data_IF_649194143161
#
_entry.id   IF_649194143161
#
_cell.length_a   1.000
_cell.length_b   1.000
_cell.length_c   1.000
_cell.angle_alpha   90.00
_cell.angle_beta   90.00
_cell.angle_gamma   90.00
#
_symmetry.space_group_name_H-M   'P 1'
#
loop_
_entity.id
_entity.type
_entity.pdbx_description
1 polymer ?
#
# COMPACT_ATOMS: atom_id res chain seq x y z
N UNK A 1 1.40 12.30 5.81
CA UNK A 1 0.82 11.36 4.73
C UNK A 1 0.62 12.17 3.70
N UNK A 2 0.11 13.28 4.08
CA UNK A 2 -0.34 13.99 2.82
C UNK A 2 0.49 15.33 2.57
N UNK A 3 1.25 15.15 1.69
CA UNK A 3 1.99 17.02 1.67
C UNK A 3 2.39 17.08 -0.21
N UNK A 4 0.82 16.81 -0.68
CA UNK A 4 0.54 17.18 -2.17
C UNK A 4 0.54 18.76 -2.14
N UNK A 5 0.48 19.86 -1.52
CA UNK A 5 0.21 20.93 -1.83
C UNK A 5 1.91 21.38 -1.43
N UNK A 6 2.91 20.29 -0.91
CA UNK A 6 4.48 20.67 -1.08
C UNK A 6 5.13 20.41 -2.35
N UNK A 7 4.00 19.69 -3.23
CA UNK A 7 4.51 18.71 -4.18
C UNK A 7 5.96 17.57 -3.82
N UNK A 8 6.75 16.96 -4.82
CA UNK A 8 7.80 16.01 -4.64
C UNK A 8 8.76 16.50 -3.52
N UNK A 9 9.01 18.57 -3.47
CA UNK A 9 10.26 18.70 -2.49
C UNK A 9 10.08 18.14 -1.02
N UNK A 10 8.89 17.95 -0.86
CA UNK A 10 8.60 17.48 0.77
C UNK A 10 8.95 15.95 0.77
N UNK A 11 9.35 15.45 -0.20
CA UNK A 11 8.96 13.59 -0.37
C UNK A 11 10.67 13.29 -1.12
N UNK A 12 11.01 13.99 -1.38
CA UNK A 12 12.22 13.58 -2.73
C UNK A 12 13.31 14.29 -2.58
N UNK A 13 14.52 13.25 -2.43
CA UNK A 13 15.98 13.64 -2.11
C UNK A 13 16.07 14.82 -3.29
N UNK A 14 17.11 15.61 -3.19
CA UNK A 14 17.60 16.64 -4.75
C UNK A 14 17.93 16.44 -5.74
N UNK A 15 18.38 15.18 -5.97
CA UNK A 15 18.80 14.70 -7.18
C UNK A 15 18.17 13.27 -7.63
N UNK A 16 16.43 13.43 -7.07
CA UNK A 16 15.55 12.13 -7.50
C UNK A 16 14.32 13.07 -8.01
N UNK A 17 13.84 12.32 -8.76
CA UNK A 17 12.49 12.84 -9.52
C UNK A 17 11.55 11.84 -9.58
N UNK A 18 10.56 12.47 -9.47
CA UNK A 18 8.74 11.32 -9.58
C UNK A 18 9.40 10.71 -10.98
N UNK A 19 8.91 9.05 -10.68
CA UNK A 19 9.14 8.31 -12.08
C UNK A 19 7.40 8.69 -13.13
N UNK A 20 8.28 8.14 -14.05
CA UNK A 20 7.07 8.39 -15.22
C UNK A 20 6.10 6.82 -15.24
N UNK A 21 6.82 5.66 -14.44
CA UNK A 21 6.28 4.45 -15.19
C UNK A 21 4.68 4.13 -13.64
N UNK A 22 3.85 4.10 -14.39
CA UNK A 22 2.87 3.85 -13.87
C UNK A 22 3.42 2.85 -12.41
N UNK A 23 2.37 3.41 -11.26
CA UNK A 23 2.45 2.45 -9.86
C UNK A 23 3.76 3.14 -9.08
N UNK A 24 4.65 3.13 -9.96
CA UNK A 24 5.95 4.10 -9.37
C UNK A 24 5.95 5.76 -9.07
N UNK A 25 5.19 6.07 -10.56
CA UNK A 25 5.03 7.55 -10.44
C UNK A 25 3.86 8.29 -9.10
N UNK A 26 3.45 7.22 -7.98
CA UNK A 26 2.42 7.38 -7.30
C UNK A 26 3.31 7.49 -5.83
N UNK A 27 4.34 6.97 -5.97
CA UNK A 27 5.39 6.98 -4.32
C UNK A 27 5.31 8.21 -4.04
N UNK A 28 5.39 8.24 -2.89
CA UNK A 28 5.09 9.96 -1.63
C UNK A 28 6.64 10.35 -1.14
N UNK A 29 7.73 9.76 -1.35
CA UNK A 29 8.75 9.60 -0.56
C UNK A 29 9.96 8.72 -1.38
N UNK A 30 11.15 9.70 -2.14
CA UNK A 30 12.21 9.09 -2.29
C UNK A 30 13.29 9.10 -1.97
N UNK A 31 13.77 9.07 -0.83
CA UNK A 31 14.76 9.50 0.24
C UNK A 31 15.28 8.19 0.31
N UNK A 32 16.25 8.35 1.14
CA UNK A 32 17.28 7.28 1.87
C UNK A 32 16.04 6.99 3.42
N UNK A 33 15.72 5.88 3.87
CA UNK A 33 15.40 6.23 5.15
C UNK A 33 16.42 6.03 6.53
N UNK A 34 16.16 7.48 7.22
CA UNK A 34 17.01 8.08 8.20
C UNK A 34 16.46 7.41 9.64
N UNK A 35 17.87 7.30 10.66
CA UNK A 35 17.08 7.38 12.19
C UNK A 35 15.96 8.55 12.50
N UNK A 36 14.85 8.48 12.81
CA UNK A 36 13.99 9.41 13.25
C UNK A 36 12.61 9.84 12.41
N UNK A 37 12.90 9.19 11.32
CA UNK A 37 11.91 9.06 10.01
C UNK A 37 10.37 8.44 10.66
N UNK A 38 9.48 8.62 10.12
CA UNK A 38 8.20 8.21 10.84
C UNK A 38 7.24 7.99 8.79
N UNK A 39 7.49 6.35 8.99
CA UNK A 39 6.57 6.47 7.17
C UNK A 39 5.92 5.59 7.79
N UNK A 40 4.86 5.06 6.64
CA UNK A 40 3.54 4.47 6.53
C UNK A 40 4.23 3.47 5.82
N UNK A 41 4.35 2.06 6.17
CA UNK A 41 4.32 0.94 5.42
C UNK A 41 2.68 0.09 5.28
N UNK A 42 2.11 0.31 3.98
CA UNK A 42 0.93 0.56 3.86
C UNK A 42 0.47 -0.74 2.36
N UNK A 43 1.20 -1.88 2.46
CA UNK A 43 0.84 -3.06 1.35
C UNK A 43 -0.84 -2.99 1.09
N UNK A 44 -1.02 -2.92 -0.53
CA UNK A 44 -2.82 -3.26 -0.52
C UNK A 44 -2.48 -3.68 -2.00
N UNK A 45 -3.79 -4.79 -2.03
CA UNK A 45 -4.17 -4.76 -2.91
C UNK A 45 -5.81 -4.81 -3.55
N UNK A 46 -5.83 -4.25 -4.78
CA UNK A 46 -6.97 -3.91 -4.95
C UNK A 46 -7.62 -4.49 -6.31
N UNK A 47 -8.98 -5.26 -6.05
CA UNK A 47 -9.37 -4.99 -7.55
C UNK A 47 -10.51 -4.32 -8.15
N UNK A 48 -9.27 -3.45 -9.39
CA UNK A 48 -10.00 -1.89 -9.86
C UNK A 48 -9.81 -2.32 -11.61
N UNK A 49 -11.48 -2.31 -11.66
CA UNK A 49 -12.10 -2.87 -13.14
C UNK A 49 -11.17 -1.60 -14.15
N UNK A 50 -11.08 -0.35 -13.97
CA UNK A 50 -10.83 0.34 -14.81
C UNK A 50 -8.60 -0.23 -15.16
N UNK A 51 -8.32 -0.67 -14.49
CA UNK A 51 -6.50 -1.57 -14.32
C UNK A 51 -6.87 -2.88 -14.89
N UNK A 52 -7.70 -3.74 -14.21
CA UNK A 52 -7.86 -5.21 -14.79
C UNK A 52 -8.29 -5.05 -15.86
N UNK A 53 -9.52 -4.18 -16.62
CA UNK A 53 -9.79 -4.44 -17.77
C UNK A 53 -9.42 -3.43 -18.81
N UNK A 54 -8.06 -2.48 -18.59
CA UNK A 54 -7.42 -1.67 -19.39
C UNK A 54 -6.16 -2.72 -20.15
N UNK A 55 -6.82 -2.72 -21.56
CA UNK A 55 -6.15 -4.17 -22.56
C UNK A 55 -4.12 -3.47 -22.35
N UNK A 56 -4.10 -2.14 -21.63
CA UNK A 56 -2.58 -1.73 -21.85
C UNK A 56 -2.04 -2.61 -20.46
N UNK A 57 -2.43 -1.86 -19.04
CA UNK A 57 -2.68 -2.53 -17.92
C UNK A 57 -2.97 -3.88 -18.30
N UNK A 58 -3.92 -4.00 -17.35
CA UNK A 58 -4.55 -5.38 -16.91
C UNK A 58 -4.53 -6.58 -17.80
N UNK A 59 -4.60 -6.28 -18.89
CA UNK A 59 -4.76 -6.87 -20.11
C UNK A 59 -3.56 -8.02 -20.50
N UNK A 60 -2.22 -7.35 -20.74
CA UNK A 60 -0.84 -7.73 -20.92
C UNK A 60 -0.77 -8.78 -20.06
N UNK A 61 -1.45 -8.85 -18.55
CA UNK A 61 -1.07 -10.23 -17.61
C UNK A 61 -2.32 -10.75 -17.92
N UNK A 62 -3.46 -10.82 -18.43
CA UNK A 62 -4.12 -11.98 -18.71
C UNK A 62 -3.71 -12.81 -19.93
N UNK A 63 -2.93 -11.77 -20.94
CA UNK A 63 -2.64 -12.53 -22.50
C UNK A 63 -1.23 -13.27 -22.28
N UNK A 64 -0.31 -13.21 -21.17
CA UNK A 64 0.39 -14.00 -20.75
C UNK A 64 0.44 -14.87 -19.91
N UNK A 65 -1.01 -14.70 -19.76
CA UNK A 65 -0.88 -15.95 -18.55
C UNK A 65 -0.82 -15.36 -16.94
N UNK A 66 -0.72 -14.59 -16.35
CA UNK A 66 0.13 -14.47 -15.20
C UNK A 66 -1.81 -13.46 -14.63
N UNK A 67 -2.22 -13.50 -15.24
CA UNK A 67 -3.80 -13.05 -14.53
C UNK A 67 -5.02 -14.33 -14.61
N UNK A 68 -4.99 -14.62 -13.86
CA UNK A 68 -6.49 -15.80 -14.31
C UNK A 68 -7.62 -14.66 -13.56
N UNK A 69 -8.59 -14.35 -14.41
CA UNK A 69 -9.82 -13.89 -14.12
C UNK A 69 -11.15 -14.74 -13.48
N UNK A 70 -10.78 -16.14 -13.63
CA UNK A 70 -11.89 -16.99 -12.87
C UNK A 70 -11.13 -16.86 -11.60
N UNK A 71 -10.01 -17.15 -11.37
CA UNK A 71 -9.90 -16.95 -9.87
C UNK A 71 -10.67 -15.59 -8.96
N UNK A 72 -10.13 -14.60 -9.47
CA UNK A 72 -10.54 -13.36 -9.55
C UNK A 72 -12.24 -13.24 -9.26
N UNK A 73 -12.80 -13.33 -10.19
CA UNK A 73 -14.15 -12.97 -9.73
C UNK A 73 -14.91 -13.89 -8.42
N UNK A 74 -14.36 -15.19 -8.19
CA UNK A 74 -14.93 -15.92 -6.77
C UNK A 74 -14.22 -14.91 -5.39
N UNK A 75 -13.61 -13.88 -5.84
CA UNK A 75 -13.35 -12.99 -4.53
C UNK A 75 -13.80 -11.06 -5.57
N UNK A 76 -15.17 -11.29 -6.42
CA UNK A 76 -15.53 -9.99 -6.71
C UNK A 76 -16.15 -9.05 -5.28
N UNK A 77 -16.65 -9.75 -4.63
CA UNK A 77 -17.32 -9.21 -3.16
C UNK A 77 -16.05 -8.47 -2.68
N UNK A 78 -14.61 -8.63 -2.47
CA UNK A 78 -13.60 -8.10 -2.11
C UNK A 78 -13.29 -7.13 -2.92
N UNK A 79 -13.95 -5.76 -2.77
CA UNK A 79 -12.80 -4.69 -3.13
C UNK A 79 -11.30 -4.40 -3.07
N UNK A 80 -11.00 -4.65 -1.89
CA UNK A 80 -9.58 -4.38 -1.58
C UNK A 80 -9.52 -4.56 -0.30
N UNK A 81 -7.87 -4.66 -0.16
CA UNK A 81 -7.79 -4.56 1.27
C UNK A 81 -6.46 -3.77 1.32
N UNK A 82 -5.73 -3.71 3.06
CA UNK A 82 -4.75 -2.55 2.78
C UNK A 82 -4.59 -2.82 4.50
N UNK A 83 -3.17 -2.97 5.02
CA UNK A 83 -2.51 -3.45 5.88
C UNK A 83 -1.49 -2.48 5.98
N UNK A 84 -1.94 -1.36 7.14
CA UNK A 84 -0.98 -0.46 7.52
C UNK A 84 -0.50 0.22 8.80
N UNK A 85 0.78 0.20 9.27
CA UNK A 85 1.12 0.61 10.12
C UNK A 85 2.24 2.00 9.86
N UNK A 86 2.03 2.49 10.95
CA UNK A 86 2.98 3.83 11.45
C UNK A 86 4.43 2.96 11.86
N UNK A 87 5.40 3.42 11.57
CA UNK A 87 6.86 2.56 11.43
C UNK A 87 7.65 4.08 11.58
N UNK A 88 8.04 3.75 12.97
CA UNK A 88 9.25 4.59 12.81
C UNK A 88 11.03 4.21 13.08
N UNK A 89 11.73 4.48 11.91
CA UNK A 89 13.08 4.17 11.56
C UNK A 89 14.08 4.70 12.96
N UNK A 90 14.86 3.61 13.31
CA UNK A 90 16.24 3.77 13.91
C UNK A 90 17.24 3.91 13.87
N UNK A 91 18.34 3.87 14.43
CA UNK A 91 19.61 2.96 13.60
C UNK A 91 19.53 1.60 14.24
N UNK A 92 19.05 0.97 14.58
CA UNK A 92 18.73 -0.83 14.92
C UNK A 92 17.24 -0.96 14.05
N UNK A 93 16.70 -1.83 15.10
CA UNK A 93 15.73 -2.31 14.66
C UNK A 93 14.42 -1.58 14.48
N UNK A 94 13.51 -1.38 13.61
CA UNK A 94 12.23 -0.19 13.37
C UNK A 94 11.41 -0.20 14.55
N UNK A 95 10.59 0.74 15.17
CA UNK A 95 9.41 0.85 16.25
C UNK A 95 8.59 0.94 15.33
N UNK A 96 7.74 -0.14 15.36
CA UNK A 96 6.06 -0.22 14.70
C UNK A 96 5.09 0.69 15.74
N UNK A 97 4.80 1.39 15.35
CA UNK A 97 3.76 2.27 16.86
C UNK A 97 2.65 2.01 16.79
N UNK A 98 2.06 1.28 15.84
CA UNK A 98 0.66 1.04 15.07
C UNK A 98 0.83 -0.91 15.43
N UNK A 99 1.79 -1.53 16.44
CA UNK A 99 1.94 -2.64 16.71
C UNK A 99 0.86 -3.49 17.55
N UNK A 100 -0.08 -2.73 18.15
CA UNK A 100 -0.97 -3.01 18.82
C UNK A 100 -2.55 -3.29 18.14
N UNK A 101 -2.70 -2.87 17.17
CA UNK A 101 -3.40 -3.35 16.17
C UNK A 101 -3.24 -4.38 15.45
N UNK A 102 -4.82 -5.23 15.82
CA UNK A 102 -4.37 -6.92 15.18
C UNK A 102 -4.35 -6.63 13.22
N UNK A 103 -3.65 -7.71 12.87
CA UNK A 103 -3.90 -7.69 11.94
C UNK A 103 -4.22 -9.48 10.99
N UNK A 104 -3.94 -10.25 11.75
CA UNK A 104 -4.36 -11.68 11.73
C UNK A 104 -5.78 -11.83 11.61
N UNK A 105 -6.14 -12.51 11.10
CA UNK A 105 -7.91 -12.49 10.79
C UNK A 105 -8.50 -13.05 12.40
N UNK A 106 -7.88 -14.07 12.68
CA UNK A 106 -8.40 -14.29 14.81
C UNK A 106 -8.63 -12.81 15.28
N UNK A 107 -7.22 -12.19 15.19
CA UNK A 107 -7.54 -10.81 15.83
C UNK A 107 -8.45 -10.24 15.44
N UNK A 108 -8.59 -9.75 14.39
CA UNK A 108 -9.61 -8.77 13.42
C UNK A 108 -10.76 -9.24 14.43
N UNK A 109 -11.44 -10.66 13.77
CA UNK A 109 -12.64 -11.30 14.32
C UNK A 109 -13.13 -10.97 15.87
N UNK A 110 -11.79 -11.11 16.77
CA UNK A 110 -12.18 -11.04 17.85
C UNK A 110 -12.46 -9.74 18.43
N UNK A 111 -12.07 -8.60 17.53
CA UNK A 111 -12.10 -6.78 18.01
C UNK A 111 -14.15 -6.89 17.23
N UNK A 112 -14.35 -7.68 15.85
CA UNK A 112 -15.41 -6.75 15.63
C UNK A 112 -16.66 -7.81 16.37
N UNK A 113 -17.77 -7.31 16.65
CA UNK A 113 -19.09 -7.62 17.24
C UNK A 113 -18.79 -7.37 18.94
N UNK A 114 -17.60 -7.56 19.24
CA UNK A 114 -17.71 -6.83 20.81
C UNK A 114 -18.22 -5.30 20.87
N UNK A 115 -19.07 -5.24 21.15
CA UNK A 115 -19.67 -4.02 21.95
C UNK A 115 -19.15 -3.28 22.84
N UNK A 116 -18.27 -2.31 22.54
CA UNK A 116 -18.10 -1.38 23.82
C UNK A 116 -19.01 -1.07 24.62
N UNK A 117 -19.01 -1.84 26.30
CA UNK A 117 -20.32 -1.84 26.91
C UNK A 117 -19.36 -0.50 28.07
#
# INVERSE_FOLDING_TARGET
HDMEDLGDRAGYARDRHRDQQFGLSYLRLDRDLAPGMVVTIEPGFYQVPAILDAPHLGGVFAQDGALDREVLERFADVRGIRIEDDVRCTEGDPEILSSAIPKDPAGVEACVGVGLG
#
